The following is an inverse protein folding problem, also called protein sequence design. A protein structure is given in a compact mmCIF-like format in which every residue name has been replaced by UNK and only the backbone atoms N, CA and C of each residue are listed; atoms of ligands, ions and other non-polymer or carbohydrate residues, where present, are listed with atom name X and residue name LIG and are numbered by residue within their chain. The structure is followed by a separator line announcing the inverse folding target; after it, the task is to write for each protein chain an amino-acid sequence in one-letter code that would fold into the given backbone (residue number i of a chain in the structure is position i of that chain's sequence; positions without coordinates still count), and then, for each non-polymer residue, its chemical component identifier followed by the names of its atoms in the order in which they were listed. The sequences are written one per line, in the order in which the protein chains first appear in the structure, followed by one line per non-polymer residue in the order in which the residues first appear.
data_IF_467831770602
#
_entry.id   IF_467831770602
#
_cell.length_a   1.000
_cell.length_b   1.000
_cell.length_c   1.000
_cell.angle_alpha   90.00
_cell.angle_beta   90.00
_cell.angle_gamma   90.00
#
_symmetry.space_group_name_H-M   'P 1'
#
loop_
_entity.id
_entity.type
_entity.pdbx_description
1 polymer ?
#
# COMPACT_ATOMS: atom_id res chain seq x y z
N UNK A 1 -6.02 7.97 -34.91
CA UNK A 1 -5.48 7.42 -33.88
C UNK A 1 -4.95 7.63 -32.38
N UNK A 2 -5.30 8.13 -31.59
CA UNK A 2 -4.55 9.00 -30.56
C UNK A 2 -3.78 8.28 -29.98
N UNK A 3 -2.13 8.07 -30.23
CA UNK A 3 -1.59 8.17 -29.13
C UNK A 3 -1.89 8.29 -27.49
N UNK A 4 -1.92 7.62 -26.88
CA UNK A 4 -1.96 7.06 -25.40
C UNK A 4 -1.07 7.75 -25.04
N UNK A 5 -0.45 8.93 -23.85
CA UNK A 5 0.43 9.60 -23.56
C UNK A 5 0.35 8.49 -22.59
N UNK A 6 2.44 7.53 -22.59
CA UNK A 6 2.35 6.80 -21.78
C UNK A 6 2.51 7.49 -20.09
N UNK A 7 1.84 7.01 -19.81
CA UNK A 7 2.09 7.68 -17.96
C UNK A 7 3.07 7.05 -17.68
N UNK A 8 4.01 7.82 -17.16
CA UNK A 8 5.51 7.51 -16.17
C UNK A 8 4.97 6.54 -15.07
N UNK A 9 5.33 4.85 -14.96
CA UNK A 9 5.03 4.19 -13.91
C UNK A 9 5.53 5.26 -12.64
N UNK A 10 4.38 5.05 -11.45
CA UNK A 10 5.35 5.28 -10.43
C UNK A 10 6.09 4.65 -9.57
N UNK A 11 7.30 4.73 -9.16
CA UNK A 11 7.99 4.10 -8.45
C UNK A 11 7.73 4.21 -7.05
N UNK A 12 7.78 2.81 -6.40
CA UNK A 12 8.12 2.51 -4.72
C UNK A 12 9.32 2.83 -4.20
N UNK A 13 9.23 3.86 -3.11
CA UNK A 13 10.35 4.31 -2.44
C UNK A 13 10.18 4.00 -0.81
N UNK A 14 9.25 3.30 -0.41
CA UNK A 14 9.17 3.09 1.09
C UNK A 14 9.20 1.62 1.01
N UNK A 15 9.11 1.43 2.26
CA UNK A 15 9.96 -0.03 2.29
C UNK A 15 8.73 -1.03 2.28
N UNK A 16 9.28 -2.15 2.18
CA UNK A 16 8.11 -3.51 1.42
C UNK A 16 7.24 -3.50 2.80
N UNK A 17 7.51 -3.19 4.06
CA UNK A 17 6.65 -3.73 5.40
C UNK A 17 5.46 -2.54 4.87
N UNK A 18 5.93 -1.30 4.47
CA UNK A 18 5.21 -0.37 4.54
C UNK A 18 4.12 -0.48 3.48
N UNK A 19 4.70 -1.06 2.36
CA UNK A 19 3.72 -1.62 1.38
C UNK A 19 2.75 -2.74 1.80
N UNK A 20 3.16 -3.51 1.85
CA UNK A 20 2.34 -5.22 2.57
C UNK A 20 1.41 -4.62 3.83
N UNK A 21 1.74 -3.42 4.83
CA UNK A 21 0.48 -2.45 5.49
C UNK A 21 -0.20 -2.36 4.85
N UNK A 22 0.12 -1.19 3.58
CA UNK A 22 -1.18 -0.66 3.15
C UNK A 22 -1.90 -1.25 2.45
N UNK A 23 -1.33 -2.37 1.08
CA UNK A 23 -1.85 -3.44 1.22
C UNK A 23 -3.06 -4.17 1.30
N UNK A 24 -2.69 -4.84 2.85
CA UNK A 24 -3.66 -5.40 3.86
C UNK A 24 -4.60 -4.69 4.07
N UNK A 25 -4.43 -3.40 4.66
CA UNK A 25 -5.18 -2.52 4.66
C UNK A 25 -6.43 -1.97 3.94
N UNK A 26 -5.95 -2.05 3.19
CA UNK A 26 -6.81 -1.98 1.36
C UNK A 26 -7.74 -2.78 1.59
N UNK A 27 -7.34 -4.35 1.10
CA UNK A 27 -7.92 -5.52 1.02
C UNK A 27 -8.79 -5.78 1.86
N UNK A 28 -8.50 -5.47 3.63
CA UNK A 28 -9.34 -5.81 4.74
C UNK A 28 -10.46 -4.61 4.86
N UNK A 29 -10.35 -3.44 4.40
CA UNK A 29 -11.40 -2.44 4.28
C UNK A 29 -12.08 -2.65 2.55
N UNK A 30 -11.99 -3.29 1.99
CA UNK A 30 -12.64 -3.98 1.25
C UNK A 30 -12.75 -2.83 -0.29
N UNK A 31 -11.90 -1.95 -0.45
CA UNK A 31 -11.26 -1.41 -1.03
C UNK A 31 -11.39 -1.47 -2.72
N UNK A 32 -11.25 -2.62 -3.47
CA UNK A 32 -10.79 -3.27 -4.59
C UNK A 32 -11.60 -4.00 -4.87
N UNK A 33 -12.22 -3.72 -5.99
CA UNK A 33 -13.80 -4.95 -7.07
C UNK A 33 -14.82 -4.97 -6.23
N UNK A 34 -15.25 -3.92 -5.25
CA UNK A 34 -16.47 -4.08 -4.25
C UNK A 34 -16.12 -5.32 -3.33
N UNK A 35 -14.97 -4.89 -3.03
CA UNK A 35 -14.74 -6.04 -1.60
C UNK A 35 -14.34 -7.62 -2.22
N UNK A 36 -14.42 -7.81 -3.19
CA UNK A 36 -14.31 -9.23 -4.10
C UNK A 36 -12.62 -9.29 -4.70
N UNK A 37 -11.83 -8.28 -4.24
CA UNK A 37 -10.26 -8.32 -4.56
C UNK A 37 -9.61 -9.15 -3.52
N UNK A 38 -8.69 -10.85 -3.91
CA UNK A 38 -8.28 -11.27 -2.71
C UNK A 38 -6.73 -10.41 -2.51
N UNK A 39 -6.05 -11.13 -1.97
CA UNK A 39 -4.47 -10.77 -1.81
C UNK A 39 -3.67 -10.78 -2.70
N UNK A 40 -3.61 -12.21 -3.25
CA UNK A 40 -3.01 -12.30 -4.31
C UNK A 40 -2.92 -11.56 -5.47
N UNK A 41 -3.98 -11.31 -6.09
CA UNK A 41 -4.62 -10.19 -7.05
C UNK A 41 -4.21 -8.55 -6.86
N UNK A 42 -4.32 -8.32 -5.54
CA UNK A 42 -3.58 -6.95 -5.02
C UNK A 42 -2.49 -6.84 -5.24
N UNK A 43 -1.45 -8.00 -4.23
CA UNK A 43 0.04 -7.80 -4.53
C UNK A 43 0.10 -8.11 -6.08
N UNK A 44 -0.05 -8.66 -6.88
CA UNK A 44 0.39 -9.11 -8.04
C UNK A 44 -0.30 -7.53 -8.85
N UNK A 45 -1.10 -7.26 -8.94
CA UNK A 45 -1.02 -5.12 -9.22
C UNK A 45 -0.26 -4.36 -8.87
N UNK A 46 0.43 -4.51 -7.85
CA UNK A 46 1.17 -3.45 -6.95
C UNK A 46 2.53 -3.95 -7.50
N UNK A 47 3.20 -5.22 -7.32
CA UNK A 47 4.15 -5.35 -8.49
C UNK A 47 3.67 -4.85 -9.83
N UNK A 48 3.20 -5.09 -10.73
CA UNK A 48 3.72 -4.57 -11.81
C UNK A 48 3.34 -3.28 -11.97
N UNK A 49 2.70 -2.13 -10.86
CA UNK A 49 2.58 -0.80 -11.26
C UNK A 49 3.59 -0.31 -10.49
N UNK A 50 4.21 -1.07 -9.36
CA UNK A 50 5.40 -0.11 -8.50
C UNK A 50 6.47 -0.84 -9.27
N UNK A 51 6.43 -1.46 -9.95
CA UNK A 51 8.03 -2.85 -10.19
C UNK A 51 8.40 -3.04 -8.88
N UNK A 52 8.11 -3.56 -8.01
CA UNK A 52 8.42 -3.81 -6.96
C UNK A 52 8.12 -5.47 -7.00
N UNK A 53 9.22 -6.32 -5.47
CA UNK A 53 8.80 -7.62 -5.79
C UNK A 53 8.72 -7.74 -4.23
N UNK A 54 7.32 -8.35 -4.24
CA UNK A 54 6.37 -8.55 -2.96
C UNK A 54 6.45 -10.08 -2.58
N UNK A 55 7.18 -11.17 -3.23
CA UNK A 55 7.54 -12.32 -2.62
C UNK A 55 7.88 -12.40 -0.68
N UNK A 56 6.91 -13.47 -0.42
CA UNK A 56 6.84 -13.35 0.93
C UNK A 56 5.94 -12.75 1.69
N UNK A 57 5.46 -11.70 1.03
CA UNK A 57 4.60 -10.48 1.78
C UNK A 57 3.94 -11.11 3.10
N UNK A 58 3.09 -12.77 2.92
CA UNK A 58 2.86 -12.88 4.44
C UNK A 58 3.99 -13.54 5.61
N UNK A 59 4.68 -13.96 5.13
CA UNK A 59 5.81 -13.27 6.20
C UNK A 59 6.60 -12.05 6.89
N UNK A 60 6.45 -11.03 6.08
CA UNK A 60 6.48 -9.19 6.21
C UNK A 60 5.25 -9.19 6.73
N UNK A 61 4.19 -9.61 6.25
CA UNK A 61 2.93 -8.79 7.12
C UNK A 61 3.00 -9.97 8.85
N UNK A 62 3.20 -10.91 8.60
CA UNK A 62 3.43 -11.51 10.33
C UNK A 62 4.31 -11.06 10.99
N UNK A 63 5.51 -10.63 10.59
CA UNK A 63 6.55 -10.00 11.29
C UNK A 63 6.21 -8.83 12.25
N UNK A 64 5.44 -7.90 11.09
CA UNK A 64 4.86 -6.22 11.37
C UNK A 64 3.83 -6.57 12.19
N UNK A 65 2.40 -7.93 12.60
CA UNK A 65 1.43 -8.34 13.52
C UNK A 65 2.30 -8.18 14.55
N UNK A 66 3.46 -8.74 14.45
CA UNK A 66 3.92 -9.46 16.08
C UNK A 66 4.38 -8.50 16.49
N UNK A 67 4.90 -7.53 16.37
CA UNK A 67 5.06 -6.40 17.20
C UNK A 67 4.50 -5.85 18.21
N UNK A 68 5.10 -5.51 19.64
CA UNK A 68 4.05 -5.19 20.60
C UNK A 68 3.88 -3.69 20.42
N UNK A 69 4.31 -3.08 19.90
CA UNK A 69 3.94 -1.25 19.34
C UNK A 69 4.43 -1.28 17.89
N UNK A 70 3.73 -0.18 17.29
CA UNK A 70 3.80 0.32 16.14
C UNK A 70 3.17 -0.67 15.07
N UNK A 71 2.37 -1.32 15.35
CA UNK A 71 1.75 -2.47 14.41
C UNK A 71 1.83 -1.65 13.23
N UNK A 72 0.98 -0.53 13.07
CA UNK A 72 0.47 0.25 11.74
C UNK A 72 0.97 1.43 11.66
N UNK A 73 2.55 1.48 12.02
CA UNK A 73 2.95 2.51 11.83
C UNK A 73 2.95 3.06 10.45
N UNK A 74 2.73 2.62 9.04
CA UNK A 74 2.88 3.17 7.67
C UNK A 74 1.29 4.25 8.10
N UNK A 75 0.62 3.25 8.30
CA UNK A 75 -0.94 4.07 8.15
C UNK A 75 -0.54 5.47 9.36
N UNK A 76 -0.68 5.17 10.67
CA UNK A 76 -0.21 6.07 11.05
C UNK A 76 0.31 7.42 10.76
N UNK A 77 1.71 7.30 10.16
CA UNK A 77 2.49 8.29 8.99
C UNK A 77 1.56 9.14 8.11
N UNK A 78 0.59 8.30 7.31
CA UNK A 78 -0.25 8.80 6.50
C UNK A 78 -1.13 9.86 6.73
N UNK A 79 -1.65 9.23 7.96
CA UNK A 79 -2.83 9.70 8.41
C UNK A 79 -2.14 11.03 9.16
N UNK A 80 -1.07 11.61 9.94
CA UNK A 80 -0.73 12.39 10.36
C UNK A 80 -0.16 13.30 9.14
N UNK A 81 0.65 12.87 8.28
CA UNK A 81 0.98 13.84 7.07
C UNK A 81 -0.80 14.45 6.42
N UNK A 82 -1.53 13.83 6.81
CA UNK A 82 -2.81 13.95 6.04
C UNK A 82 -3.15 15.60 6.63
N UNK A 83 -3.58 14.81 8.00
CA UNK A 83 -3.96 16.39 8.96
C UNK A 83 -3.41 16.94 9.27
N UNK A 84 -1.81 17.04 8.95
CA UNK A 84 -0.84 18.08 9.27
C UNK A 84 -0.80 19.13 7.83
N UNK A 85 -1.47 18.27 6.74
CA UNK A 85 -1.69 19.30 5.44
C UNK A 85 -2.70 19.88 5.27
N UNK A 86 -4.00 19.52 5.84
CA UNK A 86 -5.43 19.96 6.66
C UNK A 86 -5.43 21.11 7.54
N UNK A 87 -4.60 20.87 8.25
CA UNK A 87 -4.88 22.12 9.36
C UNK A 87 -3.72 23.10 8.86
N UNK A 88 -2.77 22.95 8.10
CA UNK A 88 -1.89 24.15 7.43
C UNK A 88 -2.67 24.89 6.56
N UNK A 89 -3.74 24.45 6.11
CA UNK A 89 -4.78 25.16 5.29
C UNK A 89 -5.83 25.62 5.72
N UNK A 90 -6.20 25.56 6.99
CA UNK A 90 -6.59 26.34 8.08
C UNK A 90 -6.31 27.31 8.76
#
# INVERSE_FOLDING_TARGET
SAVRAKHSKLQWTGTLVDLVELLTSLQLASCFNHGKATMKQIVRWAESEFGVNLEGYHITFNEAARRKIDRTKFLNRLMTVLINKMDSML
#
